data_IF_666536426452
#
_entry.id   IF_666536426452
#
_cell.length_a   1.000
_cell.length_b   1.000
_cell.length_c   1.000
_cell.angle_alpha   90.00
_cell.angle_beta   90.00
_cell.angle_gamma   90.00
#
_symmetry.space_group_name_H-M   'P 1'
#
loop_
_entity.id
_entity.type
_entity.pdbx_description
1 polymer ?
#
# COMPACT_ATOMS: atom_id res chain seq x y z
N UNK A 1 2.57 -29.48 -32.51
CA UNK A 1 1.94 -30.46 -31.87
C UNK A 1 1.66 -29.78 -30.27
N UNK A 2 0.70 -29.79 -29.20
CA UNK A 2 -0.50 -29.74 -29.42
C UNK A 2 -0.94 -28.81 -27.96
N UNK A 3 -2.02 -27.98 -28.39
CA UNK A 3 -2.39 -26.89 -27.13
C UNK A 3 -3.97 -27.67 -26.69
N UNK A 4 -3.72 -28.22 -25.60
CA UNK A 4 -4.57 -29.37 -25.01
C UNK A 4 -4.28 -28.59 -23.53
N UNK A 5 -4.21 -27.59 -22.76
CA UNK A 5 -5.00 -27.20 -21.61
C UNK A 5 -6.24 -26.95 -21.91
N UNK A 6 -6.88 -28.47 -21.69
CA UNK A 6 -8.18 -28.88 -20.68
C UNK A 6 -9.13 -27.91 -20.70
N UNK A 7 -9.77 -27.72 -22.04
CA UNK A 7 -10.99 -27.25 -22.06
C UNK A 7 -11.94 -27.76 -21.39
N UNK A 8 -12.29 -29.06 -21.12
CA UNK A 8 -12.84 -30.03 -20.25
C UNK A 8 -13.10 -29.14 -18.29
N UNK A 9 -11.77 -28.51 -18.17
CA UNK A 9 -12.05 -28.44 -16.59
C UNK A 9 -12.91 -27.31 -16.89
N UNK A 10 -13.04 -25.94 -17.78
CA UNK A 10 -13.39 -24.90 -18.17
C UNK A 10 -15.41 -24.68 -18.29
N UNK A 11 -15.47 -25.74 -19.13
CA UNK A 11 -16.86 -26.34 -19.80
C UNK A 11 -17.58 -26.85 -18.39
N UNK A 12 -17.05 -27.42 -17.50
CA UNK A 12 -17.61 -28.71 -16.53
C UNK A 12 -17.64 -27.22 -15.32
N UNK A 13 -17.58 -26.14 -15.59
CA UNK A 13 -18.01 -25.11 -14.26
C UNK A 13 -19.12 -24.48 -14.47
N UNK A 14 -19.52 -24.63 -16.20
CA UNK A 14 -20.68 -23.70 -16.58
C UNK A 14 -22.21 -24.44 -16.63
N UNK A 15 -21.99 -26.01 -15.96
CA UNK A 15 -23.12 -26.82 -15.91
C UNK A 15 -23.57 -27.09 -14.50
N UNK A 16 -24.76 -26.68 -13.91
CA UNK A 16 -25.58 -26.66 -12.41
C UNK A 16 -25.85 -28.05 -12.16
N UNK A 17 -25.61 -28.98 -13.01
CA UNK A 17 -26.02 -30.03 -12.83
C UNK A 17 -24.81 -31.02 -12.20
N UNK A 18 -23.57 -30.40 -12.95
CA UNK A 18 -22.27 -31.57 -12.27
C UNK A 18 -21.71 -30.79 -11.14
N UNK A 19 -21.74 -29.46 -10.81
CA UNK A 19 -21.50 -28.38 -9.72
C UNK A 19 -21.91 -29.23 -8.33
N UNK A 20 -23.43 -29.70 -8.40
CA UNK A 20 -24.23 -30.04 -7.46
C UNK A 20 -23.60 -31.18 -6.42
N UNK A 21 -22.72 -32.51 -7.58
CA UNK A 21 -22.71 -33.36 -7.63
C UNK A 21 -21.52 -33.41 -6.91
N UNK A 22 -20.34 -32.90 -6.63
CA UNK A 22 -19.26 -32.28 -6.88
C UNK A 22 -18.84 -31.36 -5.54
N UNK A 23 -19.85 -30.90 -5.44
CA UNK A 23 -20.03 -29.85 -4.27
C UNK A 23 -19.77 -30.43 -3.07
N UNK A 24 -19.96 -31.86 -2.90
CA UNK A 24 -19.74 -32.66 -1.27
C UNK A 24 -18.70 -33.45 -1.37
N UNK A 25 -17.57 -33.32 -2.54
CA UNK A 25 -16.37 -34.52 -2.38
C UNK A 25 -15.23 -32.88 -1.50
N UNK A 26 -14.32 -33.83 -0.86
CA UNK A 26 -13.44 -33.27 0.12
C UNK A 26 -12.65 -32.09 -1.20
N UNK A 27 -12.69 -33.10 -2.33
CA UNK A 27 -11.45 -32.13 -3.88
C UNK A 27 -11.72 -31.02 -4.04
N UNK A 28 -13.17 -30.37 -4.08
CA UNK A 28 -13.83 -29.48 -4.44
C UNK A 28 -13.61 -28.33 -3.66
N UNK A 29 -13.69 -29.02 -2.19
CA UNK A 29 -13.87 -28.41 -1.18
C UNK A 29 -12.48 -27.17 -0.77
N UNK A 30 -11.62 -28.21 -1.06
CA UNK A 30 -9.77 -27.98 -1.14
C UNK A 30 -9.52 -27.32 -2.30
N UNK A 31 -9.66 -27.28 -3.56
CA UNK A 31 -9.58 -26.12 -4.57
C UNK A 31 -10.64 -24.79 -4.50
N UNK A 32 -11.45 -24.99 -3.90
CA UNK A 32 -12.55 -23.43 -3.55
C UNK A 32 -11.42 -22.78 -2.11
N UNK A 33 -11.35 -23.45 -1.04
CA UNK A 33 -10.59 -23.13 -0.22
C UNK A 33 -9.29 -21.91 -0.46
N UNK A 34 -7.99 -23.31 -1.54
CA UNK A 34 -6.75 -22.79 -2.18
C UNK A 34 -7.15 -21.27 -3.08
N UNK A 35 -8.80 -21.25 -4.70
CA UNK A 35 -8.81 -20.20 -5.14
C UNK A 35 -9.54 -19.03 -4.34
N UNK A 36 -10.13 -19.05 -3.12
CA UNK A 36 -10.58 -18.18 -2.14
C UNK A 36 -9.41 -17.41 -1.32
N UNK A 37 -8.25 -18.42 -1.09
CA UNK A 37 -6.99 -18.01 -0.40
C UNK A 37 -6.03 -16.88 -1.23
N UNK A 38 -6.23 -17.57 -2.66
CA UNK A 38 -5.19 -16.78 -3.62
C UNK A 38 -5.95 -15.62 -3.57
N UNK A 39 -7.04 -15.59 -4.00
CA UNK A 39 -7.98 -13.94 -4.16
C UNK A 39 -7.79 -13.18 -2.61
N UNK A 40 -7.72 -14.02 -1.45
CA UNK A 40 -7.57 -12.80 -0.46
C UNK A 40 -6.02 -12.30 -0.43
N UNK A 41 -4.79 -12.64 -1.14
CA UNK A 41 -3.36 -12.56 -0.66
C UNK A 41 -3.59 -11.51 -1.93
N UNK A 42 -3.83 -11.88 -3.43
CA UNK A 42 -4.13 -10.76 -4.80
C UNK A 42 -5.11 -9.38 -4.11
N UNK A 43 -5.99 -9.67 -3.11
CA UNK A 43 -6.74 -8.29 -2.61
C UNK A 43 -5.70 -7.48 -2.02
N UNK A 44 -5.31 -8.32 -0.70
CA UNK A 44 -4.17 -8.15 -0.18
C UNK A 44 -2.72 -6.90 -0.72
N UNK A 45 -2.25 -7.91 -1.99
CA UNK A 45 -1.79 -7.29 -2.45
C UNK A 45 -1.65 -6.21 -3.15
N UNK A 46 -2.64 -6.41 -3.67
CA UNK A 46 -3.90 -4.83 -4.82
C UNK A 46 -3.51 -3.56 -3.62
N UNK A 47 -4.27 -4.10 -2.46
CA UNK A 47 -4.60 -2.80 -1.12
C UNK A 47 -3.09 -2.23 -0.69
N UNK A 48 -1.76 -2.81 -0.59
CA UNK A 48 -0.44 -2.65 -0.38
C UNK A 48 0.00 -2.28 -1.25
N UNK A 49 -0.24 -2.33 -2.72
CA UNK A 49 0.83 -1.65 -3.98
C UNK A 49 -0.24 -0.11 -3.90
N UNK A 50 -1.78 -0.10 -3.65
CA UNK A 50 -2.57 1.22 -3.45
C UNK A 50 -1.90 2.24 -2.62
N UNK A 51 -2.02 1.44 -1.33
CA UNK A 51 -1.48 2.34 -0.35
C UNK A 51 -0.04 2.87 -0.33
N UNK A 52 0.78 1.74 -1.30
CA UNK A 52 2.13 2.50 -1.70
C UNK A 52 2.23 3.67 -2.52
N UNK A 53 1.50 3.55 -3.52
CA UNK A 53 1.03 4.63 -4.15
C UNK A 53 0.73 6.10 -4.17
N UNK A 54 -0.44 5.83 -2.98
CA UNK A 54 -0.87 7.03 -2.11
C UNK A 54 -0.13 7.76 -1.35
N UNK A 55 0.94 6.93 -0.46
CA UNK A 55 1.73 7.13 0.48
C UNK A 55 3.01 8.32 -0.55
N UNK A 56 3.61 7.60 -1.95
CA UNK A 56 4.40 8.06 -2.32
C UNK A 56 4.07 9.54 -3.35
N UNK A 57 2.49 9.44 -3.22
CA UNK A 57 2.53 10.71 -4.27
C UNK A 57 2.12 11.65 -2.92
N UNK A 58 1.49 11.47 -1.66
CA UNK A 58 1.89 12.32 -0.33
C UNK A 58 3.04 12.83 -0.29
N UNK A 59 4.05 12.35 0.13
CA UNK A 59 5.89 12.27 -0.20
C UNK A 59 5.96 13.47 -1.29
N UNK A 60 6.13 13.57 -2.33
CA UNK A 60 6.01 13.98 -3.59
C UNK A 60 4.95 15.34 -3.36
N UNK A 61 3.57 15.82 -2.62
CA UNK A 61 3.08 16.56 -2.65
C UNK A 61 4.02 17.62 -1.43
N UNK A 62 4.18 16.70 -0.44
CA UNK A 62 4.71 17.39 0.63
C UNK A 62 6.22 18.49 0.68
N UNK A 63 6.73 17.53 -0.13
CA UNK A 63 8.14 17.85 -0.89
C UNK A 63 7.99 18.78 -1.54
N UNK A 64 7.32 19.09 -2.51
CA UNK A 64 6.77 20.18 -3.90
C UNK A 64 6.10 21.61 -2.63
N UNK A 65 5.49 21.32 -1.79
CA UNK A 65 4.97 21.94 -0.92
C UNK A 65 6.18 22.38 0.14
N UNK A 66 7.35 21.92 0.16
CA UNK A 66 8.52 22.53 1.11
C UNK A 66 8.99 23.55 0.16
N UNK A 67 9.54 22.72 -1.26
CA UNK A 67 10.21 23.43 -1.87
C UNK A 67 9.64 25.22 -2.40
N UNK A 68 8.33 24.75 -2.37
CA UNK A 68 7.44 26.10 -3.02
C UNK A 68 7.32 27.30 -1.57
N UNK A 69 7.11 26.91 -0.64
CA UNK A 69 7.19 27.86 0.42
C UNK A 69 8.68 28.20 1.08
N UNK A 70 8.99 29.89 1.22
CA UNK A 70 10.15 30.40 1.62
C UNK A 70 10.54 29.67 3.00
N UNK A 71 11.87 30.14 3.17
CA UNK A 71 12.25 29.62 5.14
C UNK A 71 11.05 30.29 5.96
N UNK A 72 11.52 31.73 5.82
CA UNK A 72 10.59 32.29 6.34
C UNK A 72 9.12 32.40 6.88
N UNK A 73 8.61 31.23 6.07
CA UNK A 73 7.43 31.79 5.74
C UNK A 73 6.19 30.59 7.18
N UNK A 74 5.15 30.64 7.90
CA UNK A 74 5.24 30.53 8.70
C UNK A 74 4.28 29.19 8.70
N UNK A 75 4.02 28.71 7.36
CA UNK A 75 3.48 27.26 7.00
C UNK A 75 4.52 26.69 6.13
N UNK A 76 5.92 26.89 6.61
CA UNK A 76 6.96 26.07 6.38
C UNK A 76 7.02 24.77 7.28
N UNK A 77 6.61 25.20 8.16
CA UNK A 77 7.20 24.36 9.54
C UNK A 77 5.94 23.57 9.37
N UNK A 78 4.84 23.07 9.07
CA UNK A 78 3.65 22.71 9.18
C UNK A 78 4.00 22.08 7.95
N UNK A 79 4.11 22.23 6.75
CA UNK A 79 4.83 21.38 5.25
C UNK A 79 6.00 20.55 5.89
N UNK A 80 7.20 20.81 6.71
CA UNK A 80 7.91 19.73 7.10
C UNK A 80 7.60 18.84 7.82
N UNK A 81 6.44 19.19 8.88
CA UNK A 81 6.03 18.36 9.72
C UNK A 81 4.88 17.48 9.19
N UNK A 82 4.02 17.66 7.72
CA UNK A 82 3.56 16.50 6.97
C UNK A 82 4.70 15.77 6.56
N UNK A 83 5.72 16.16 5.56
CA UNK A 83 6.38 15.32 4.97
C UNK A 83 7.00 14.57 5.81
N UNK A 84 7.56 15.02 7.27
CA UNK A 84 7.80 13.92 8.47
C UNK A 84 7.29 13.00 8.82
N UNK A 85 5.81 13.22 8.96
CA UNK A 85 4.30 12.12 9.14
C UNK A 85 4.80 11.00 8.12
N UNK A 86 4.84 11.54 6.51
CA UNK A 86 4.51 10.76 5.61
C UNK A 86 5.80 9.71 5.24
N UNK A 87 6.80 10.09 5.71
CA UNK A 87 8.27 9.58 5.77
C UNK A 87 7.93 8.52 6.90
N UNK A 88 7.49 8.95 7.81
CA UNK A 88 7.12 7.60 9.31
C UNK A 88 6.29 6.75 8.74
N UNK A 89 5.10 6.99 8.04
CA UNK A 89 4.23 6.06 7.68
C UNK A 89 4.69 5.58 7.08
N UNK A 90 5.46 5.68 5.53
CA UNK A 90 6.40 4.76 4.78
C UNK A 90 7.29 3.53 5.51
N UNK A 91 8.20 4.63 6.41
CA UNK A 91 9.15 3.74 7.52
C UNK A 91 8.21 2.46 8.29
N UNK A 92 7.24 2.61 8.80
CA UNK A 92 6.71 1.49 9.20
C UNK A 92 5.40 0.55 8.36
N UNK A 93 5.38 1.17 7.08
CA UNK A 93 5.12 -0.03 5.90
C UNK A 93 5.89 -1.12 5.43
N UNK A 94 6.99 -0.42 5.24
CA UNK A 94 8.29 -0.88 4.51
C UNK A 94 9.64 -1.29 5.13
N UNK A 95 9.85 -0.47 6.01
CA UNK A 95 10.90 -0.81 7.26
C UNK A 95 12.25 -0.18 6.56
N UNK A 96 12.64 0.64 5.79
CA UNK A 96 13.60 1.14 5.39
C UNK A 96 13.99 2.06 6.26
N UNK A 97 15.10 1.97 6.77
CA UNK A 97 15.54 3.22 7.66
C UNK A 97 16.18 4.41 7.12
N UNK A 98 16.38 3.95 5.57
CA UNK A 98 17.04 5.43 5.08
C UNK A 98 15.90 6.57 5.22
N UNK A 99 14.12 6.14 5.47
CA UNK A 99 13.24 7.00 5.70
C UNK A 99 13.06 7.53 6.54
N UNK A 100 13.08 6.83 7.64
CA UNK A 100 13.44 7.02 8.95
C UNK A 100 14.40 8.15 9.35
N UNK A 101 15.75 7.78 8.79
CA UNK A 101 16.60 9.25 8.71
C UNK A 101 16.38 10.36 8.22
N UNK A 102 15.46 10.19 7.07
CA UNK A 102 15.04 11.62 6.62
C UNK A 102 13.95 12.14 7.33
N UNK A 103 12.77 11.04 7.49
CA UNK A 103 11.49 11.69 8.70
C UNK A 103 12.56 12.69 9.63
N UNK A 104 13.08 11.98 10.75
CA UNK A 104 13.93 12.87 11.59
C UNK A 104 14.71 14.36 11.31
N UNK A 105 15.29 13.95 10.03
CA UNK A 105 15.75 15.79 9.41
C UNK A 105 14.73 16.29 9.07
N UNK A 106 13.59 15.97 8.35
CA UNK A 106 12.39 17.07 8.48
C UNK A 106 11.83 17.39 9.61
N UNK A 107 11.32 16.57 10.59
CA UNK A 107 11.22 17.33 12.05
C UNK A 107 12.21 18.01 12.80
N UNK A 108 13.05 17.62 12.30
CA UNK A 108 14.15 19.03 13.20
C UNK A 108 14.38 19.79 12.58
N UNK A 109 14.39 20.36 11.22
CA UNK A 109 13.99 21.29 10.35
C UNK A 109 12.89 22.60 10.68
N UNK A 110 11.77 21.41 11.21
CA UNK A 110 10.15 22.21 10.94
C UNK A 110 10.38 22.73 12.89
N UNK A 111 11.35 22.03 13.33
CA UNK A 111 11.25 22.66 14.97
C UNK A 111 12.15 23.88 15.07
N UNK A 112 13.24 23.71 14.29
CA UNK A 112 14.52 24.82 14.06
C UNK A 112 13.76 26.33 13.56
N UNK A 113 12.92 25.63 12.81
CA UNK A 113 12.03 27.21 12.22
C UNK A 113 10.76 27.27 13.12
N UNK A 114 10.23 26.20 14.14
CA UNK A 114 9.32 27.47 15.30
C UNK A 114 10.00 27.74 16.20
N UNK A 115 10.19 29.26 16.13
CA UNK A 115 11.03 29.97 17.36
C UNK A 115 10.50 29.64 18.87
N UNK A 116 11.14 28.85 19.63
CA UNK A 116 11.10 28.66 20.91
C UNK A 116 10.35 30.02 21.61
N UNK A 117 9.14 30.52 21.21
CA UNK A 117 8.61 31.25 22.00
C UNK A 117 7.85 30.70 23.40
N UNK A 118 8.20 29.97 23.75
CA UNK A 118 7.41 29.87 25.61
C UNK A 118 8.26 30.80 26.73
N UNK A 119 8.38 31.86 26.57
CA UNK A 119 8.40 32.32 28.13
C UNK A 119 7.29 32.78 29.14
#
# INVERSE_FOLDING_TARGET
MDRLEDTTTANMLQNPAVTVRFQNSAVWITIQTVHAQGLGVEKQGRKWLGDQKDLKAALEKFQEAVDLTPTEHPQRASRLQGLAISLTDWYQKLGDLKDLEAAVEKFQEAVDLTPAEHS
#
